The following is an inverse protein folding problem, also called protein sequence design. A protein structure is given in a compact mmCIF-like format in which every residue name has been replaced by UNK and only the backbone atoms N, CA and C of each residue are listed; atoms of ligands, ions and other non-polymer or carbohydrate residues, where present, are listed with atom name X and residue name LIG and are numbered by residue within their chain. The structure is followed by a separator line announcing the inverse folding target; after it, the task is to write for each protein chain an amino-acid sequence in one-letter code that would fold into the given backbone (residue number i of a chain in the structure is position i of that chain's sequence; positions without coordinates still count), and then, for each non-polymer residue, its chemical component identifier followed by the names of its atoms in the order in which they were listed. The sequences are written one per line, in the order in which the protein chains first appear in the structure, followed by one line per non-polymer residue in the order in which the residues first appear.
data_IF_016466044028
#
_entry.id   IF_016466044028
#
_cell.length_a   1.000
_cell.length_b   1.000
_cell.length_c   1.000
_cell.angle_alpha   90.00
_cell.angle_beta   90.00
_cell.angle_gamma   90.00
#
_symmetry.space_group_name_H-M   'P 1'
#
loop_
_entity.id
_entity.type
_entity.pdbx_description
1 polymer ?
#
# COMPACT_ATOMS: atom_id res chain seq x y z
N UNK A 1 6.98 3.28 -36.00
CA UNK A 1 5.35 2.89 -35.35
C UNK A 1 5.82 1.80 -34.07
N UNK A 2 6.97 0.75 -34.77
CA UNK A 2 6.82 -0.59 -33.95
C UNK A 2 7.90 -0.18 -32.85
N UNK A 3 8.69 0.51 -32.89
CA UNK A 3 10.06 0.90 -31.52
C UNK A 3 9.05 1.21 -30.47
N UNK A 4 7.86 1.63 -31.04
CA UNK A 4 7.31 2.17 -29.66
C UNK A 4 6.41 1.77 -29.01
N UNK A 5 5.47 0.23 -30.15
CA UNK A 5 4.97 -0.71 -29.63
C UNK A 5 5.87 -1.29 -28.88
N UNK A 6 7.19 -1.41 -29.21
CA UNK A 6 8.20 -2.93 -28.39
C UNK A 6 8.59 -1.81 -27.24
N UNK A 7 8.62 -0.21 -26.90
CA UNK A 7 9.20 0.38 -25.57
C UNK A 7 7.70 -0.08 -24.61
N UNK A 8 6.20 0.54 -25.26
CA UNK A 8 5.10 0.23 -24.56
C UNK A 8 4.91 -1.27 -23.54
N UNK A 9 5.13 -1.91 -24.79
CA UNK A 9 4.83 -3.39 -24.48
C UNK A 9 5.75 -3.64 -23.32
N UNK A 10 6.93 -3.30 -23.30
CA UNK A 10 8.21 -3.35 -22.13
C UNK A 10 7.31 -2.80 -21.16
N UNK A 11 6.91 -1.35 -21.05
CA UNK A 11 6.65 -0.92 -19.77
C UNK A 11 5.38 -1.23 -19.67
N UNK A 12 4.51 -1.54 -20.17
CA UNK A 12 3.35 -2.62 -19.59
C UNK A 12 3.52 -3.89 -19.03
N UNK A 13 4.33 -4.50 -20.02
CA UNK A 13 5.25 -5.81 -19.15
C UNK A 13 6.07 -5.37 -18.02
N UNK A 14 6.45 -4.06 -17.41
CA UNK A 14 7.33 -4.08 -16.43
C UNK A 14 6.52 -3.27 -15.61
N UNK A 15 5.32 -3.02 -15.71
CA UNK A 15 4.51 -1.62 -14.94
C UNK A 15 4.69 -1.92 -13.25
N UNK A 16 4.57 -2.87 -13.10
CA UNK A 16 5.52 -3.45 -11.77
C UNK A 16 6.43 -2.68 -11.04
N UNK A 17 7.72 -2.75 -11.96
CA UNK A 17 9.03 -3.04 -11.47
C UNK A 17 9.54 -1.53 -11.74
N UNK A 18 8.59 -1.03 -12.78
CA UNK A 18 8.86 0.98 -12.90
C UNK A 18 7.85 1.41 -12.05
N UNK A 19 6.92 0.94 -11.36
CA UNK A 19 6.19 1.80 -10.68
C UNK A 19 6.59 1.66 -9.13
N UNK A 20 7.54 0.91 -9.04
CA UNK A 20 8.13 0.89 -7.43
C UNK A 20 9.50 2.06 -7.82
N UNK A 21 10.15 1.97 -9.24
CA UNK A 21 11.21 2.71 -9.32
C UNK A 21 10.95 4.18 -8.98
N UNK A 22 9.38 4.73 -9.54
CA UNK A 22 8.99 5.57 -9.66
C UNK A 22 8.54 6.44 -7.90
N UNK A 23 8.32 5.50 -7.02
CA UNK A 23 7.46 5.54 -5.94
C UNK A 23 9.38 5.45 -5.60
N UNK A 24 9.98 5.00 -5.42
CA UNK A 24 11.44 4.87 -4.98
C UNK A 24 12.00 6.80 -5.06
N UNK A 25 12.10 7.01 -6.66
CA UNK A 25 12.31 8.16 -7.34
C UNK A 25 11.83 9.56 -6.44
N UNK A 26 10.32 9.33 -6.40
CA UNK A 26 9.66 10.66 -5.83
C UNK A 26 9.95 10.13 -4.37
N UNK A 27 9.89 9.60 -3.61
CA UNK A 27 10.60 9.10 -2.33
C UNK A 27 11.41 9.97 -1.91
N UNK A 28 12.64 9.43 -3.03
CA UNK A 28 14.25 10.28 -2.17
C UNK A 28 14.01 12.06 -2.88
N UNK A 29 12.95 12.33 -4.12
CA UNK A 29 13.22 13.41 -4.62
C UNK A 29 12.45 14.49 -3.15
N UNK A 30 11.05 13.50 -3.10
CA UNK A 30 10.40 14.47 -1.77
C UNK A 30 11.22 14.84 -0.52
N UNK A 31 11.28 13.64 -0.22
CA UNK A 31 12.99 13.78 1.08
C UNK A 31 13.97 14.78 1.39
N UNK A 32 14.39 14.93 -0.35
CA UNK A 32 15.31 15.99 -0.72
C UNK A 32 14.61 17.40 -0.66
N UNK A 33 13.47 17.02 -0.89
CA UNK A 33 12.66 18.43 -1.26
C UNK A 33 12.38 18.58 0.57
N UNK A 34 11.78 18.17 1.56
CA UNK A 34 11.48 18.31 2.85
C UNK A 34 13.16 18.25 3.60
N UNK A 35 14.12 17.92 3.66
CA UNK A 35 15.08 18.20 4.48
C UNK A 35 16.18 19.05 4.06
N UNK A 36 15.96 19.52 2.58
CA UNK A 36 16.66 21.09 2.37
C UNK A 36 15.66 22.50 2.67
N UNK A 37 14.43 21.76 1.70
CA UNK A 37 13.28 23.32 2.23
C UNK A 37 12.55 23.52 3.30
N UNK A 38 12.28 22.54 4.20
CA UNK A 38 11.55 22.87 5.19
C UNK A 38 12.12 22.38 6.73
N UNK A 39 13.07 22.07 6.41
CA UNK A 39 13.96 21.35 8.01
C UNK A 39 14.65 22.26 8.44
N UNK A 40 14.70 22.50 9.28
CA UNK A 40 15.91 23.29 10.49
C UNK A 40 15.59 22.99 11.49
N UNK A 41 16.94 22.47 12.10
CA UNK A 41 16.74 22.08 13.66
C UNK A 41 16.65 22.98 14.65
N UNK A 42 16.12 23.19 15.88
CA UNK A 42 15.75 24.22 16.51
C UNK A 42 16.65 24.41 17.64
N UNK A 43 17.39 23.66 17.66
CA UNK A 43 18.79 23.79 18.97
C UNK A 43 18.60 23.83 20.17
N UNK A 44 17.15 23.00 20.44
CA UNK A 44 16.67 23.19 21.50
C UNK A 44 16.10 22.03 22.52
N UNK A 45 15.59 22.27 23.36
CA UNK A 45 14.64 20.96 24.17
C UNK A 45 14.26 19.90 23.19
N UNK A 46 13.69 20.91 22.17
CA UNK A 46 12.39 20.63 21.52
C UNK A 46 13.12 19.80 19.85
N UNK A 47 14.32 19.17 19.95
CA UNK A 47 15.11 18.84 18.67
C UNK A 47 14.78 17.48 18.94
N UNK A 48 14.67 16.68 19.97
CA UNK A 48 14.05 14.99 19.71
C UNK A 48 12.26 15.51 19.32
N UNK A 49 11.67 16.14 19.55
CA UNK A 49 10.38 16.18 19.39
C UNK A 49 10.42 16.35 17.95
N UNK A 50 10.88 17.39 17.49
CA UNK A 50 10.71 18.26 15.98
C UNK A 50 11.16 16.94 15.27
N UNK A 51 12.49 16.61 15.06
CA UNK A 51 12.43 15.85 14.46
C UNK A 51 11.87 14.60 14.22
N UNK A 52 11.06 13.56 15.19
CA UNK A 52 10.15 12.47 15.35
C UNK A 52 9.16 12.93 14.14
N UNK A 53 8.54 14.14 14.67
CA UNK A 53 7.35 14.72 13.69
C UNK A 53 8.10 14.76 12.34
N UNK A 54 9.00 15.06 11.88
CA UNK A 54 9.88 15.01 10.65
C UNK A 54 9.98 13.73 10.26
N UNK A 55 10.37 12.78 10.26
CA UNK A 55 10.09 11.45 10.30
C UNK A 55 8.84 11.05 10.39
N UNK A 56 8.35 10.81 11.34
CA UNK A 56 6.93 9.90 11.07
C UNK A 56 5.72 10.25 10.66
N UNK A 57 5.64 11.57 10.75
CA UNK A 57 4.33 12.21 10.12
C UNK A 57 4.03 12.42 8.35
N UNK A 58 5.21 12.31 7.72
CA UNK A 58 5.34 11.76 6.45
C UNK A 58 4.70 10.28 6.25
N UNK A 59 5.32 9.37 6.75
CA UNK A 59 5.38 8.19 6.91
C UNK A 59 3.78 7.79 6.99
N UNK A 60 3.19 8.60 8.16
CA UNK A 60 1.77 8.33 8.23
C UNK A 60 0.98 8.65 7.41
N UNK A 61 0.78 10.17 7.14
CA UNK A 61 0.07 10.30 5.87
C UNK A 61 0.44 9.86 4.83
N UNK A 62 1.46 9.26 4.37
CA UNK A 62 1.60 8.02 2.68
C UNK A 62 0.88 6.53 3.52
N UNK A 63 1.16 6.46 4.59
CA UNK A 63 0.24 4.76 5.14
C UNK A 63 -1.34 5.37 4.90
N UNK A 64 -1.64 6.19 5.13
CA UNK A 64 -3.18 6.66 5.16
C UNK A 64 -3.84 6.65 3.63
N UNK A 65 -2.58 7.23 3.13
CA UNK A 65 -3.01 7.39 1.73
C UNK A 65 -3.17 5.94 0.81
N UNK A 66 -2.06 5.25 1.48
CA UNK A 66 -2.21 3.93 0.95
C UNK A 66 -3.75 2.61 1.12
N UNK A 67 -4.02 3.05 2.09
CA UNK A 67 -5.46 2.59 2.28
C UNK A 67 -6.69 3.56 1.54
N UNK A 68 -6.38 4.50 1.26
CA UNK A 68 -7.22 5.39 0.62
C UNK A 68 -7.38 4.75 -1.12
N UNK A 69 -6.35 4.89 -1.36
CA UNK A 69 -6.32 4.66 -3.13
C UNK A 69 -6.44 2.57 -3.09
N UNK A 70 -6.52 1.55 -2.07
CA UNK A 70 -6.75 0.37 -2.23
C UNK A 70 -8.60 0.39 -2.24
N UNK A 71 -8.71 -0.38 -3.49
CA UNK A 71 -10.11 -0.53 -3.71
C UNK A 71 -10.52 -2.15 -3.26
N UNK A 72 -9.57 -2.93 -2.14
CA UNK A 72 -9.48 -3.88 -1.16
C UNK A 72 -10.16 -2.95 -0.15
N UNK A 73 -9.50 -2.11 0.36
CA UNK A 73 -10.19 -1.45 1.42
C UNK A 73 -11.42 -1.06 1.32
N UNK A 74 -12.20 -0.71 0.17
CA UNK A 74 -13.47 -0.16 -0.13
C UNK A 74 -14.35 -0.96 -0.22
N UNK A 75 -13.63 -2.29 -0.87
CA UNK A 75 -14.78 -3.34 -0.55
C UNK A 75 -14.88 -4.80 0.34
N UNK A 76 -13.79 -4.47 1.24
CA UNK A 76 -14.25 -4.85 2.36
C UNK A 76 -14.77 -3.56 3.88
N UNK A 77 -14.76 -2.39 3.32
CA UNK A 77 -15.91 -1.30 4.17
C UNK A 77 -17.04 -1.04 4.15
N UNK A 78 -17.03 -1.13 2.23
CA UNK A 78 -18.47 -0.97 1.98
C UNK A 78 -19.79 -2.21 2.28
N UNK A 79 -20.95 -1.04 2.52
CA UNK A 79 -22.17 -2.26 2.97
C UNK A 79 -21.21 -2.84 4.54
N UNK A 80 -20.92 -2.70 5.30
CA UNK A 80 -20.92 -3.38 6.45
C UNK A 80 -21.64 -2.64 7.53
N UNK A 81 -21.80 -1.51 7.54
CA UNK A 81 -23.45 -0.86 8.60
C UNK A 81 -24.48 -1.54 8.23
N UNK A 82 -24.66 -2.08 6.63
CA UNK A 82 -26.30 -2.39 6.28
C UNK A 82 -26.89 -3.64 6.81
N UNK A 83 -25.54 -4.82 7.34
CA UNK A 83 -25.89 -5.97 7.76
C UNK A 83 -25.90 -6.12 9.17
N UNK A 84 -26.69 -5.45 9.85
CA UNK A 84 -26.22 -5.45 11.61
C UNK A 84 -26.83 -6.51 12.25
N UNK A 85 -27.94 -7.43 11.36
CA UNK A 85 -28.65 -8.26 11.96
C UNK A 85 -28.18 -10.05 11.93
N UNK A 86 -26.91 -10.08 11.76
CA UNK A 86 -26.33 -11.40 11.53
C UNK A 86 -25.49 -11.38 12.21
N UNK A 87 -24.99 -12.52 13.98
CA UNK A 87 -23.65 -12.56 14.51
C UNK A 87 -22.53 -12.81 13.37
N UNK A 88 -21.73 -11.80 13.24
CA UNK A 88 -20.22 -12.38 12.40
C UNK A 88 -20.33 -13.50 13.16
N UNK A 89 -20.30 -14.74 12.18
CA UNK A 89 -19.52 -16.05 12.99
C UNK A 89 -18.03 -15.49 12.85
N UNK A 90 -16.77 -16.31 14.17
CA UNK A 90 -16.16 -16.07 14.42
C UNK A 90 -15.24 -16.40 13.17
N UNK A 91 -15.57 -17.26 12.14
CA UNK A 91 -14.84 -17.20 10.61
C UNK A 91 -15.13 -16.34 10.21
N UNK A 92 -16.05 -16.00 9.67
CA UNK A 92 -15.63 -14.57 8.82
C UNK A 92 -14.96 -12.99 10.22
N UNK A 93 -15.12 -12.87 11.10
CA UNK A 93 -14.00 -12.01 11.60
C UNK A 93 -12.50 -12.44 11.14
N UNK A 94 -12.53 -13.92 11.77
CA UNK A 94 -10.95 -14.21 11.21
C UNK A 94 -10.43 -14.11 9.91
N UNK A 95 -11.22 -13.84 9.03
CA UNK A 95 -11.28 -13.87 7.90
C UNK A 95 -10.84 -12.37 7.45
N UNK A 96 -11.55 -11.59 8.00
CA UNK A 96 -11.81 -9.54 7.80
C UNK A 96 -10.21 -9.74 8.53
N UNK A 97 -9.79 -10.29 9.50
CA UNK A 97 -8.40 -9.83 10.12
C UNK A 97 -7.55 -10.29 8.65
N UNK A 98 -7.32 -11.31 8.59
CA UNK A 98 -6.40 -11.94 7.19
C UNK A 98 -6.47 -10.49 6.02
N UNK A 99 -7.66 -10.32 5.73
CA UNK A 99 -7.78 -9.79 4.62
C UNK A 99 -7.06 -7.91 5.44
N UNK A 100 -7.66 -7.65 5.84
CA UNK A 100 -7.18 -6.06 6.77
C UNK A 100 -5.23 -6.62 6.85
N UNK A 101 -4.99 -7.27 7.56
CA UNK A 101 -3.13 -7.42 7.47
C UNK A 101 -2.75 -7.45 6.35
N UNK A 102 -3.58 -7.83 5.33
CA UNK A 102 -3.12 -8.01 3.71
C UNK A 102 -2.97 -6.56 2.91
N UNK A 103 -4.15 -5.70 3.44
CA UNK A 103 -4.22 -4.42 2.85
C UNK A 103 -3.34 -3.51 3.69
N UNK A 104 -2.84 -3.78 4.98
CA UNK A 104 -1.90 -3.31 5.93
C UNK A 104 -0.95 -3.30 5.26
N UNK A 105 0.03 -4.83 4.83
CA UNK A 105 1.11 -4.63 4.69
C UNK A 105 1.58 -4.13 2.96
N UNK A 106 0.84 -4.15 2.51
CA UNK A 106 0.55 -3.17 1.12
C UNK A 106 0.74 -1.77 1.74
N UNK A 107 0.42 -1.21 1.82
CA UNK A 107 0.19 0.34 2.83
C UNK A 107 1.15 1.24 3.40
N UNK A 108 1.73 -0.16 4.29
CA UNK A 108 3.38 -0.16 4.81
C UNK A 108 4.60 0.19 4.08
N UNK A 109 4.22 -0.24 2.81
CA UNK A 109 5.71 -0.09 1.79
C UNK A 109 6.22 1.60 1.53
N UNK A 110 4.98 2.31 0.99
CA UNK A 110 5.78 3.75 0.82
C UNK A 110 5.95 4.58 2.44
N UNK A 111 5.64 4.25 3.47
CA UNK A 111 5.69 4.93 4.73
C UNK A 111 7.06 4.17 5.32
N UNK A 112 7.25 2.77 4.87
CA UNK A 112 8.80 2.45 5.19
C UNK A 112 10.00 2.65 4.17
N UNK A 113 9.60 2.75 3.05
CA UNK A 113 10.36 3.56 2.10
C UNK A 113 10.85 4.93 2.48
N UNK A 114 10.10 5.65 3.25
CA UNK A 114 10.14 7.19 3.63
C UNK A 114 11.09 7.21 4.86
N UNK A 115 10.81 6.13 5.83
CA UNK A 115 11.96 6.22 6.84
C UNK A 115 13.17 5.74 6.62
N UNK A 116 13.08 4.71 5.63
CA UNK A 116 14.68 4.74 4.95
C UNK A 116 15.55 5.31 4.39
N UNK A 117 14.89 6.21 3.72
CA UNK A 117 15.71 7.18 2.53
C UNK A 117 15.72 8.07 3.83
N UNK A 118 14.86 8.64 4.56
CA UNK A 118 15.02 9.97 5.77
C UNK A 118 16.50 9.65 6.47
N UNK A 119 16.40 8.13 6.87
CA UNK A 119 17.06 7.58 7.97
C UNK A 119 18.44 7.43 7.06
N UNK A 120 18.60 7.47 5.79
CA UNK A 120 19.71 7.09 4.66
C UNK A 120 20.35 8.49 4.77
N UNK A 121 19.31 9.65 4.22
CA UNK A 121 19.97 11.07 4.70
C UNK A 121 20.75 11.58 6.01
N UNK A 122 20.09 10.79 7.25
CA UNK A 122 20.42 11.20 8.39
C UNK A 122 20.05 12.43 8.73
N UNK A 123 19.95 13.64 8.61
CA UNK A 123 19.75 14.64 8.92
C UNK A 123 18.79 15.43 9.86
N UNK A 124 17.63 14.32 9.63
CA UNK A 124 16.45 13.66 10.93
C UNK A 124 17.16 13.66 12.45
N UNK A 125 17.57 12.39 11.91
CA UNK A 125 17.84 11.46 12.96
C UNK A 125 19.32 12.23 13.65
N UNK A 126 20.00 13.00 13.18
CA UNK A 126 21.06 13.83 13.58
C UNK A 126 20.51 15.10 14.83
N UNK A 127 19.62 15.54 14.13
CA UNK A 127 18.59 16.50 15.13
C UNK A 127 18.27 15.75 16.56
N UNK A 128 17.17 14.57 15.88
CA UNK A 128 16.57 14.03 16.98
C UNK A 128 17.52 13.60 18.26
N UNK A 129 18.62 12.59 17.66
CA UNK A 129 19.11 12.17 18.79
C UNK A 129 20.12 12.86 19.27
N UNK A 130 20.50 14.24 18.93
CA UNK A 130 21.81 15.48 19.50
C UNK A 130 20.44 15.80 20.87
N UNK A 131 19.55 15.96 20.48
CA UNK A 131 18.27 15.97 21.62
C UNK A 131 17.70 15.49 22.75
N UNK A 132 18.23 13.61 22.32
CA UNK A 132 17.73 12.58 23.11
C UNK A 132 18.63 12.49 24.33
N UNK A 133 18.14 12.13 25.61
CA UNK A 133 18.91 12.10 26.56
C UNK A 133 18.72 10.39 27.57
N UNK A 134 19.44 9.89 26.86
CA UNK A 134 20.29 8.39 27.26
C UNK A 134 21.51 8.31 27.65
N UNK A 135 22.05 7.27 29.25
CA UNK A 135 22.95 7.67 29.32
C UNK A 135 23.99 6.90 28.61
N UNK A 136 23.00 5.46 28.27
CA UNK A 136 24.32 5.09 27.06
C UNK A 136 24.43 5.42 25.48
N UNK A 137 23.39 6.21 25.32
CA UNK A 137 24.07 6.86 24.05
C UNK A 137 25.27 7.64 24.29
N UNK A 138 24.27 8.64 25.35
CA UNK A 138 25.88 9.85 25.95
C UNK A 138 27.14 9.24 26.25
N UNK A 139 27.62 8.49 26.67
CA UNK A 139 28.38 7.00 27.24
C UNK A 139 28.97 6.89 25.47
N UNK A 140 28.37 7.09 24.46
CA UNK A 140 28.91 6.32 23.66
C UNK A 140 29.41 7.25 22.44
N UNK A 141 28.43 8.01 22.73
CA UNK A 141 29.14 9.90 21.76
C UNK A 141 30.14 10.69 22.33
N UNK A 142 29.54 10.47 24.11
CA UNK A 142 30.48 11.34 24.25
C UNK A 142 31.72 11.04 25.25
N UNK A 143 32.26 9.52 25.17
CA UNK A 143 33.34 8.83 25.19
C UNK A 143 34.48 9.50 25.24
N UNK A 144 35.44 9.62 25.84
CA UNK A 144 36.78 10.72 26.01
C UNK A 144 36.53 11.86 25.69
N UNK A 145 35.63 12.43 25.69
CA UNK A 145 34.89 14.22 24.77
C UNK A 145 35.22 14.91 26.42
N UNK A 146 35.17 16.03 25.98
CA UNK A 146 34.70 17.43 26.56
C UNK A 146 33.93 16.83 28.00
N UNK A 147 33.85 17.23 29.42
CA UNK A 147 32.73 17.38 29.92
C UNK A 147 31.36 18.18 29.90
N UNK A 148 31.38 19.13 29.03
CA UNK A 148 30.57 19.89 28.20
C UNK A 148 29.81 19.04 27.10
N UNK A 149 30.27 18.20 26.96
CA UNK A 149 29.63 17.65 25.29
C UNK A 149 28.38 17.60 25.50
N UNK A 150 27.79 17.13 26.67
CA UNK A 150 26.45 16.88 27.42
C UNK A 150 25.36 17.89 26.68
N UNK A 151 26.17 18.99 27.80
CA UNK A 151 25.52 20.57 27.50
C UNK A 151 25.32 21.16 26.51
N UNK A 152 26.25 20.40 25.50
CA UNK A 152 26.18 21.35 23.81
C UNK A 152 25.58 20.35 23.10
N UNK A 153 25.49 19.00 23.40
CA UNK A 153 25.50 18.26 21.95
C UNK A 153 23.95 18.36 21.36
N UNK A 154 22.69 19.24 21.58
CA UNK A 154 21.60 19.54 21.03
C UNK A 154 21.95 20.74 19.92
N UNK A 155 22.89 21.18 20.82
CA UNK A 155 23.57 22.64 19.95
C UNK A 155 24.46 22.65 18.34
N UNK A 156 24.72 21.19 18.23
CA UNK A 156 25.44 21.06 17.34
C UNK A 156 25.20 20.65 16.16
N UNK A 157 24.02 19.64 15.96
CA UNK A 157 23.51 20.50 14.20
C UNK A 157 23.32 21.98 13.13
N UNK A 158 23.07 22.73 14.52
CA UNK A 158 23.16 24.32 14.32
C UNK A 158 24.16 24.97 14.02
N UNK A 159 25.70 24.11 14.24
CA UNK A 159 27.04 24.83 14.18
C UNK A 159 27.11 25.95 15.44
N UNK A 160 26.11 26.12 16.43
CA UNK A 160 26.29 26.86 17.21
C UNK A 160 26.67 26.01 18.72
N UNK A 161 27.59 25.11 18.49
CA UNK A 161 28.57 24.63 20.21
C UNK A 161 29.63 25.54 20.34
N UNK A 162 29.99 25.50 21.33
CA UNK A 162 31.25 25.65 22.60
C UNK A 162 31.80 24.63 22.44
N UNK A 163 32.29 23.23 21.40
CA UNK A 163 32.74 22.09 21.35
C UNK A 163 33.97 22.36 19.97
N UNK A 164 35.39 22.07 20.84
CA UNK A 164 35.87 21.85 19.13
C UNK A 164 35.53 22.00 17.88
N UNK A 165 35.92 21.78 17.09
CA UNK A 165 35.43 22.04 15.58
C UNK A 165 35.26 20.12 15.03
N UNK A 166 36.55 19.78 15.40
CA UNK A 166 37.27 18.29 15.20
C UNK A 166 36.22 17.37 16.17
N UNK A 167 36.33 17.60 17.19
CA UNK A 167 35.00 17.11 18.41
C UNK A 167 33.81 16.98 17.76
N UNK A 168 33.21 18.35 17.04
CA UNK A 168 31.99 18.37 16.68
C UNK A 168 31.82 17.35 15.66
N UNK A 169 32.85 17.85 14.40
CA UNK A 169 32.61 17.26 13.33
C UNK A 169 32.79 15.50 13.63
N UNK A 170 33.51 14.74 14.51
CA UNK A 170 33.35 13.68 14.73
C UNK A 170 32.17 12.89 15.11
N UNK A 171 31.37 13.83 16.00
CA UNK A 171 30.12 13.35 16.50
C UNK A 171 29.20 13.75 15.21
N UNK A 172 29.10 14.36 14.48
CA UNK A 172 27.97 14.23 13.48
C UNK A 172 28.32 13.20 12.40
N UNK A 173 29.72 13.32 12.39
CA UNK A 173 30.09 11.54 11.89
C UNK A 173 29.26 10.43 12.12
N UNK A 174 29.53 10.47 13.30
CA UNK A 174 29.03 9.48 14.17
C UNK A 174 27.51 8.85 14.12
N UNK A 175 26.89 10.33 14.47
CA UNK A 175 25.20 10.21 14.20
C UNK A 175 24.98 10.00 12.95
N UNK A 176 25.87 10.19 11.92
CA UNK A 176 25.19 10.10 10.39
C UNK A 176 25.32 8.19 10.28
N UNK A 177 26.61 7.94 10.67
CA UNK A 177 26.70 6.52 10.33
C UNK A 177 25.95 5.65 11.20
N UNK A 178 25.65 6.19 12.52
CA UNK A 178 24.42 5.45 12.75
C UNK A 178 23.07 5.57 12.39
N UNK A 179 22.83 6.42 11.90
CA UNK A 179 21.66 6.35 10.78
C UNK A 179 21.52 5.97 10.04
N UNK A 180 22.68 5.63 9.00
CA UNK A 180 22.73 5.00 8.01
C UNK A 180 22.89 3.11 8.18
N UNK A 181 23.69 3.34 9.37
CA UNK A 181 23.17 1.98 9.57
C UNK A 181 22.24 1.08 9.79
N UNK A 182 20.97 1.94 10.88
CA UNK A 182 19.87 1.73 10.80
C UNK A 182 19.26 1.31 9.66
N UNK A 183 19.59 2.85 8.90
CA UNK A 183 18.58 2.61 6.95
C UNK A 183 19.17 1.41 6.71
N UNK A 184 19.96 0.74 6.51
CA UNK A 184 20.49 -0.22 5.85
C UNK A 184 19.89 -1.23 6.32
N UNK A 185 19.98 -1.83 7.93
CA UNK A 185 19.47 -2.47 8.54
C UNK A 185 18.16 -2.99 8.17
N UNK A 186 17.25 -1.96 8.22
CA UNK A 186 15.76 -1.79 8.27
C UNK A 186 15.30 -2.50 6.23
N UNK A 187 16.25 -1.50 5.51
CA UNK A 187 16.26 -1.99 4.38
C UNK A 187 16.71 -3.83 4.03
N UNK A 188 17.07 -3.90 4.64
CA UNK A 188 18.12 -5.59 4.64
C UNK A 188 17.00 -6.65 5.26
N UNK A 189 16.33 -5.63 6.35
CA UNK A 189 15.39 -6.66 7.35
C UNK A 189 14.12 -6.98 6.48
N UNK A 190 13.67 -5.99 5.85
CA UNK A 190 12.25 -5.94 4.95
C UNK A 190 12.63 -6.61 4.04
N UNK A 191 13.88 -6.83 3.25
CA UNK A 191 13.61 -7.11 1.86
C UNK A 191 13.62 -9.02 1.91
N UNK A 192 14.30 -9.65 3.29
CA UNK A 192 14.56 -10.92 3.75
C UNK A 192 12.87 -10.86 4.08
N UNK A 193 12.59 -10.24 5.16
CA UNK A 193 11.08 -11.14 5.17
C UNK A 193 10.45 -10.81 3.69
N UNK A 194 10.68 -9.71 2.93
CA UNK A 194 9.33 -9.77 1.86
C UNK A 194 9.43 -11.17 0.87
N UNK A 195 11.04 -11.50 0.80
CA UNK A 195 11.43 -12.78 0.44
C UNK A 195 10.75 -13.90 1.36
N UNK A 196 11.13 -14.05 2.06
CA UNK A 196 10.76 -15.10 3.01
C UNK A 196 8.92 -15.18 2.88
N UNK A 197 8.56 -14.46 3.34
CA UNK A 197 7.15 -14.18 3.11
C UNK A 197 6.35 -14.86 1.67
N UNK A 198 6.98 -13.91 1.03
CA UNK A 198 6.77 -14.55 -0.72
C UNK A 198 7.00 -16.12 -0.91
N UNK A 199 7.91 -16.37 -0.65
CA UNK A 199 8.14 -18.24 -0.85
C UNK A 199 7.37 -18.72 -0.02
N UNK A 200 7.28 -18.64 1.31
CA UNK A 200 6.29 -19.30 2.17
C UNK A 200 4.85 -19.22 1.34
N UNK A 201 4.12 -18.31 1.29
CA UNK A 201 3.23 -17.54 0.23
C UNK A 201 2.90 -18.45 -0.81
N UNK A 202 3.91 -18.22 -1.75
CA UNK A 202 3.87 -19.94 -2.84
C UNK A 202 4.18 -20.89 -2.82
N UNK A 203 4.69 -21.32 -1.59
CA UNK A 203 5.05 -22.92 -1.29
C UNK A 203 4.18 -23.33 -0.96
N UNK A 204 2.79 -22.72 -0.32
CA UNK A 204 2.07 -23.10 0.58
C UNK A 204 0.68 -22.39 -0.26
N UNK A 205 0.89 -22.10 -1.82
CA UNK A 205 -0.39 -22.81 -2.50
C UNK A 205 -1.02 -23.45 -3.15
N UNK A 206 -2.75 -23.71 -3.03
CA UNK A 206 -3.32 -24.98 -3.52
C UNK A 206 -3.20 -24.72 -4.80
N UNK A 207 -2.98 -23.79 -5.03
CA UNK A 207 -2.82 -24.16 -6.99
C UNK A 207 -1.57 -24.02 -7.55
N UNK A 208 -1.47 -24.36 -8.80
CA UNK A 208 0.08 -24.66 -9.67
C UNK A 208 0.28 -22.98 -10.15
N UNK A 209 1.10 -22.72 -10.78
CA UNK A 209 2.18 -21.15 -10.96
C UNK A 209 1.43 -21.37 -12.31
N UNK A 210 0.95 -22.02 -13.37
CA UNK A 210 0.22 -21.86 -14.49
C UNK A 210 -0.87 -21.05 -14.24
N UNK A 211 -1.55 -22.03 -13.23
CA UNK A 211 -3.14 -22.27 -13.19
C UNK A 211 -3.40 -20.44 -12.59
N UNK A 212 -2.87 -19.97 -11.56
CA UNK A 212 -2.50 -18.76 -11.17
C UNK A 212 -2.30 -17.78 -11.86
N UNK A 213 -1.09 -18.28 -12.78
CA UNK A 213 -0.79 -16.90 -13.66
C UNK A 213 -2.08 -16.83 -14.84
N UNK A 214 -3.05 -17.84 -15.24
CA UNK A 214 -3.94 -17.87 -15.86
C UNK A 214 -5.39 -17.48 -15.38
N UNK A 215 -5.47 -17.29 -14.07
CA UNK A 215 -6.28 -17.03 -13.39
C UNK A 215 -5.79 -15.08 -12.93
N UNK A 216 -4.69 -14.78 -12.96
CA UNK A 216 -4.75 -13.23 -13.00
C UNK A 216 -5.05 -12.84 -14.28
N UNK A 217 -4.87 -13.38 -15.27
CA UNK A 217 -5.52 -12.79 -16.53
C UNK A 217 -6.59 -12.91 -16.93
N UNK A 218 -7.68 -14.14 -16.39
CA UNK A 218 -8.87 -13.94 -16.28
C UNK A 218 -9.25 -12.83 -15.59
N UNK A 219 -8.83 -12.75 -14.35
CA UNK A 219 -8.99 -11.68 -13.42
C UNK A 219 -8.95 -10.11 -14.19
N UNK A 220 -8.32 -9.84 -14.79
CA UNK A 220 -7.72 -8.64 -15.44
C UNK A 220 -8.86 -8.42 -16.56
N UNK A 221 -8.89 -9.48 -17.37
CA UNK A 221 -10.20 -9.52 -18.94
C UNK A 221 -11.58 -9.59 -18.45
N UNK A 222 -11.82 -10.16 -17.29
CA UNK A 222 -13.13 -10.16 -16.80
C UNK A 222 -13.56 -8.79 -16.08
N UNK A 223 -12.60 -7.82 -15.23
CA UNK A 223 -12.88 -7.01 -14.70
C UNK A 223 -12.62 -5.43 -16.10
N UNK A 224 -11.65 -5.54 -17.01
CA UNK A 224 -12.05 -5.50 -18.48
C UNK A 224 -13.52 -5.09 -19.12
N UNK A 225 -13.98 -6.44 -19.37
CA UNK A 225 -15.34 -6.56 -19.67
C UNK A 225 -16.44 -6.17 -19.02
N UNK A 226 -16.03 -5.96 -17.36
CA UNK A 226 -17.12 -5.48 -16.83
C UNK A 226 -17.47 -3.92 -16.70
N UNK A 227 -16.46 -3.13 -16.56
CA UNK A 227 -16.87 -2.25 -17.09
C UNK A 227 -17.44 -1.71 -18.13
N UNK A 228 -16.70 -2.27 -19.22
CA UNK A 228 -17.55 -1.66 -21.04
C UNK A 228 -18.45 -2.61 -20.49
N UNK A 229 -18.83 -3.20 -20.13
CA UNK A 229 -20.60 -3.45 -20.28
C UNK A 229 -21.75 -3.31 -19.28
N UNK A 230 -20.99 -2.50 -17.91
CA UNK A 230 -21.56 -1.67 -17.28
C UNK A 230 -21.83 -0.02 -17.68
N UNK A 231 -20.64 0.32 -18.75
CA UNK A 231 -20.96 1.33 -19.15
C UNK A 231 -21.78 1.24 -20.14
N UNK A 232 -21.94 0.42 -21.10
CA UNK A 232 -22.55 0.04 -22.13
C UNK A 232 -24.15 -0.19 -21.52
N UNK A 233 -24.58 -0.63 -20.49
CA UNK A 233 -25.53 -1.17 -19.87
C UNK A 233 -26.34 0.46 -19.29
N UNK A 234 -25.42 1.34 -18.54
CA UNK A 234 -25.76 2.30 -17.38
C UNK A 234 -26.16 3.42 -18.59
N UNK A 235 -25.68 3.51 -20.51
CA UNK A 235 -26.28 4.29 -21.37
C UNK A 235 -27.04 3.78 -21.69
N UNK A 236 -27.52 2.63 -22.04
CA UNK A 236 -29.03 2.28 -22.43
C UNK A 236 -29.57 2.89 -21.26
N UNK A 237 -29.71 2.74 -20.23
CA UNK A 237 -31.01 2.81 -19.16
C UNK A 237 -30.65 4.23 -19.26
N UNK A 238 -29.74 5.21 -18.89
CA UNK A 238 -30.24 6.80 -19.52
C UNK A 238 -30.82 6.89 -20.08
N UNK A 239 -30.63 6.96 -21.89
CA UNK A 239 -30.91 7.13 -22.88
C UNK A 239 -32.64 6.91 -22.56
N UNK A 240 -32.45 5.63 -22.57
CA UNK A 240 -34.57 5.32 -21.77
C UNK A 240 -35.06 6.19 -21.16
N UNK A 241 -34.73 6.24 -19.35
CA UNK A 241 -35.05 7.47 -18.84
C UNK A 241 -35.28 8.66 -19.56
N UNK A 242 -34.55 9.12 -20.44
CA UNK A 242 -34.36 10.87 -20.66
C UNK A 242 -35.70 10.68 -22.30
N UNK A 243 -35.17 9.63 -22.80
CA UNK A 243 -36.58 9.21 -23.36
C UNK A 243 -38.09 9.82 -23.03
N UNK A 244 -37.85 8.58 -22.24
CA UNK A 244 -39.28 8.33 -21.39
C UNK A 244 -39.57 9.72 -20.87
N UNK A 245 -39.03 10.53 -20.42
CA UNK A 245 -39.01 11.87 -19.24
C UNK A 245 -39.43 12.76 -21.06
N UNK A 246 -38.75 13.07 -21.80
CA UNK A 246 -39.21 14.20 -22.76
C UNK A 246 -40.76 14.07 -23.92
N UNK A 247 -40.21 12.57 -24.10
CA UNK A 247 -41.85 12.15 -24.65
C UNK A 247 -43.15 11.10 -23.98
N UNK A 248 -42.92 11.84 -22.98
CA UNK A 248 -43.72 12.06 -21.71
C UNK A 248 -44.59 10.68 -21.83
N UNK A 249 -43.89 9.31 -22.74
CA UNK A 249 -44.06 7.88 -22.94
C UNK A 249 -43.38 6.80 -21.18
N UNK A 250 -44.99 5.98 -21.07
CA UNK A 250 -44.36 5.16 -20.23
C UNK A 250 -42.96 4.01 -20.44
N UNK A 251 -42.07 4.01 -19.20
CA UNK A 251 -40.83 3.38 -19.80
C UNK A 251 -40.96 2.12 -20.16
N UNK A 252 -39.84 1.81 -21.11
CA UNK A 252 -39.73 0.42 -21.55
C UNK A 252 -39.04 -0.33 -20.79
N UNK A 253 -39.36 -1.75 -20.43
CA UNK A 253 -38.58 -2.89 -19.17
C UNK A 253 -37.22 -3.19 -19.60
N UNK A 254 -35.94 -2.38 -19.11
CA UNK A 254 -34.87 -2.74 -18.95
C UNK A 254 -34.27 -3.69 -18.03
N UNK A 255 -34.09 -5.13 -17.93
CA UNK A 255 -33.41 -5.29 -17.04
C UNK A 255 -32.71 -5.51 -16.00
N UNK A 256 -32.18 -4.74 -14.91
CA UNK A 256 -30.98 -4.48 -14.51
C UNK A 256 -31.00 -5.56 -13.29
N UNK A 257 -29.83 -6.52 -12.85
CA UNK A 257 -29.63 -7.18 -11.98
C UNK A 257 -30.10 -6.51 -10.48
N UNK A 258 -30.47 -7.25 -9.97
CA UNK A 258 -31.17 -7.46 -8.57
C UNK A 258 -30.14 -6.96 -7.37
N UNK A 259 -30.51 -6.21 -6.54
CA UNK A 259 -29.61 -5.45 -5.35
C UNK A 259 -29.14 -7.20 -4.59
N UNK A 260 -29.36 -8.20 -4.24
CA UNK A 260 -29.23 -9.33 -3.61
C UNK A 260 -27.67 -9.92 -4.71
N UNK A 261 -28.33 -10.14 -5.88
CA UNK A 261 -27.28 -10.22 -7.11
C UNK A 261 -25.67 -9.13 -7.06
N UNK A 262 -25.79 -8.08 -7.25
CA UNK A 262 -25.19 -7.15 -6.71
C UNK A 262 -24.19 -7.41 -5.38
N UNK A 263 -25.04 -7.43 -4.67
CA UNK A 263 -24.29 -7.97 -3.25
C UNK A 263 -23.20 -8.94 -3.16
N UNK A 264 -23.79 -10.24 -3.70
CA UNK A 264 -23.43 -10.92 -3.89
C UNK A 264 -22.07 -11.23 -4.69
N UNK A 265 -21.58 -10.60 -6.16
CA UNK A 265 -20.56 -10.59 -6.88
C UNK A 265 -18.86 -9.58 -5.76
N UNK A 266 -20.59 -8.72 -5.23
CA UNK A 266 -19.14 -7.88 -4.48
C UNK A 266 -18.25 -8.63 -3.60
N UNK A 267 -18.55 -9.56 -2.94
CA UNK A 267 -17.93 -10.66 -1.67
C UNK A 267 -16.81 -10.77 -2.38
N UNK A 268 -15.97 -10.82 -1.23
CA UNK A 268 -14.76 -11.36 -1.76
C UNK A 268 -14.41 -12.35 -2.22
N UNK A 269 -13.36 -12.92 -3.10
CA UNK A 269 -13.63 -14.40 -3.73
C UNK A 269 -12.69 -14.94 -2.68
N UNK A 270 -13.22 -16.37 -2.78
CA UNK A 270 -11.98 -17.76 -1.82
C UNK A 270 -12.13 -18.63 -2.93
N UNK A 271 -10.85 -19.16 -2.95
CA UNK A 271 -11.02 -20.33 -4.08
C UNK A 271 -11.52 -21.54 -3.11
N UNK A 272 -11.68 -22.72 -3.77
CA UNK A 272 -11.72 -23.82 -3.11
C UNK A 272 -11.41 -24.75 -4.20
N UNK A 273 -10.71 -25.70 -3.78
CA UNK A 273 -10.67 -27.39 -4.30
C UNK A 273 -11.30 -28.02 -5.11
N UNK A 274 -13.05 -27.62 -4.22
CA UNK A 274 -13.96 -28.76 -4.83
C UNK A 274 -14.71 -27.58 -5.88
N UNK A 275 -14.11 -26.64 -6.12
CA UNK A 275 -15.43 -25.76 -7.21
C UNK A 275 -14.38 -24.59 -7.92
N UNK A 276 -13.73 -24.95 -9.15
CA UNK A 276 -12.74 -24.59 -10.07
C UNK A 276 -13.61 -23.07 -10.64
N UNK A 277 -14.04 -22.34 -9.49
CA UNK A 277 -14.47 -20.65 -9.78
C UNK A 277 -13.17 -19.95 -9.77
N UNK A 278 -13.22 -18.77 -10.88
CA UNK A 278 -12.10 -17.33 -11.08
C UNK A 278 -12.59 -16.68 -10.41
N UNK A 279 -13.85 -16.18 -10.12
CA UNK A 279 -14.70 -15.08 -9.37
C UNK A 279 -15.43 -15.40 -8.62
N UNK A 280 -16.41 -14.25 -7.87
CA UNK A 280 -17.68 -13.91 -7.84
C UNK A 280 -18.27 -14.42 -8.72
N UNK A 281 -18.15 -13.61 -9.88
CA UNK A 281 -19.04 -13.40 -11.19
C UNK A 281 -19.24 -14.90 -11.72
N UNK A 282 -17.83 -15.36 -12.04
CA UNK A 282 -17.63 -16.65 -12.72
C UNK A 282 -19.00 -17.65 -11.54
N UNK A 283 -19.06 -17.25 -10.10
CA UNK A 283 -19.17 -18.47 -9.84
C UNK A 283 -21.01 -18.48 -9.68
N UNK A 284 -21.44 -17.12 -9.80
CA UNK A 284 -22.88 -16.41 -9.64
C UNK A 284 -23.46 -16.74 -11.04
N UNK A 285 -22.06 -16.89 -12.21
CA UNK A 285 -22.76 -17.49 -13.47
C UNK A 285 -23.46 -18.64 -13.81
N UNK A 286 -22.45 -20.05 -13.28
CA UNK A 286 -22.40 -21.04 -13.44
C UNK A 286 -23.31 -21.55 -12.47
N UNK A 287 -24.11 -21.03 -11.57
CA UNK A 287 -24.84 -21.32 -10.52
C UNK A 287 -26.38 -21.99 -11.05
N UNK A 288 -26.41 -23.05 -11.00
CA UNK A 288 -27.78 -24.00 -11.34
C UNK A 288 -29.04 -23.38 -10.84
N UNK A 289 -30.08 -22.56 -11.69
CA UNK A 289 -31.38 -22.74 -11.22
C UNK A 289 -31.82 -24.26 -10.10
N UNK A 290 -32.33 -23.49 -9.03
CA UNK A 290 -32.81 -23.88 -7.71
C UNK A 290 -31.49 -25.06 -6.94
N UNK A 291 -30.27 -24.91 -7.05
CA UNK A 291 -29.52 -25.00 -5.84
C UNK A 291 -29.66 -24.16 -4.55
N UNK A 292 -30.63 -24.35 -3.20
CA UNK A 292 -31.20 -23.76 -2.21
C UNK A 292 -29.76 -24.12 -1.36
N UNK A 293 -29.65 -22.86 -0.62
CA UNK A 293 -28.16 -22.54 0.35
C UNK A 293 -27.34 -23.97 1.03
N UNK A 294 -26.68 -24.58 0.41
CA UNK A 294 -26.16 -26.12 0.97
C UNK A 294 -25.02 -26.41 0.04
N UNK A 295 -23.93 -25.33 0.72
CA UNK A 295 -22.19 -25.80 0.46
C UNK A 295 -21.69 -24.55 1.53
N UNK A 296 -21.98 -24.40 2.47
CA UNK A 296 -21.09 -24.04 3.11
C UNK A 296 -20.11 -24.79 3.93
N UNK A 297 -19.43 -25.52 3.73
CA UNK A 297 -18.56 -26.04 4.10
C UNK A 297 -17.57 -26.37 3.01
N UNK A 298 -16.13 -25.75 2.91
CA UNK A 298 -14.96 -26.70 2.55
C UNK A 298 -14.14 -25.59 2.69
N UNK A 299 -13.13 -25.36 3.92
CA UNK A 299 -11.95 -24.98 4.12
C UNK A 299 -10.59 -25.37 3.17
N UNK A 300 -9.98 -24.62 2.36
CA UNK A 300 -8.70 -24.92 1.94
C UNK A 300 -7.65 -23.72 1.79
N UNK A 301 -6.89 -23.86 2.02
CA UNK A 301 -6.66 -22.28 2.41
C UNK A 301 -5.47 -21.53 1.02
N UNK A 302 -5.95 -20.37 0.82
CA UNK A 302 -5.89 -19.87 -0.06
C UNK A 302 -4.60 -18.36 -0.41
N UNK A 303 -3.67 -18.61 -2.04
CA UNK A 303 -2.83 -18.32 -2.11
C UNK A 303 -3.32 -16.46 -0.99
N UNK A 304 -2.12 -15.56 -0.86
CA UNK A 304 -2.27 -14.18 -0.77
C UNK A 304 -1.91 -13.39 -1.65
N UNK A 305 -2.83 -12.19 -2.28
CA UNK A 305 -2.52 -11.18 -3.06
C UNK A 305 -1.20 -9.86 -2.93
N UNK A 306 0.06 -11.50 -2.58
CA UNK A 306 1.47 -10.62 -2.79
C UNK A 306 1.67 -10.29 -4.31
N UNK A 307 0.71 -10.50 -5.46
CA UNK A 307 0.05 -10.46 -6.69
C UNK A 307 -0.66 -9.55 -7.08
N UNK A 308 -0.86 -8.58 -6.70
CA UNK A 308 -2.21 -7.25 -6.53
C UNK A 308 -1.29 -6.20 -6.56
N UNK A 309 -0.32 -6.38 -6.24
CA UNK A 309 0.72 -5.12 -4.74
C UNK A 309 1.82 -4.81 -6.17
N UNK A 310 1.53 -5.03 -7.33
CA UNK A 310 2.21 -4.40 -8.49
C UNK A 310 1.52 -3.95 -9.34
N UNK A 311 0.45 -4.22 -9.52
CA UNK A 311 -0.61 -2.89 -10.77
C UNK A 311 -1.96 -2.25 -10.36
N UNK A 312 -2.03 -1.87 -9.66
CA UNK A 312 -2.57 -0.85 -8.68
C UNK A 312 -2.59 0.50 -9.33
N UNK A 313 -2.43 0.89 -10.96
CA UNK A 313 -2.22 2.32 -11.04
C UNK A 313 -2.61 2.19 -12.77
N UNK A 314 -3.52 1.85 -13.13
CA UNK A 314 -3.76 2.16 -15.18
C UNK A 314 -3.87 3.64 -14.84
N UNK A 315 -3.31 4.75 -15.80
CA UNK A 315 -4.30 5.95 -15.70
C UNK A 315 -4.69 5.84 -17.03
N UNK A 316 -6.09 6.63 -17.18
CA UNK A 316 -7.00 7.08 -18.21
C UNK A 316 -6.04 7.88 -19.25
N UNK A 317 -5.64 7.74 -19.99
CA UNK A 317 -5.05 8.41 -21.28
C UNK A 317 -6.47 8.57 -22.17
N UNK A 318 -7.21 9.17 -21.89
CA UNK A 318 -7.83 9.60 -22.87
C UNK A 318 -7.58 10.26 -23.80
N UNK A 319 -7.23 9.81 -24.93
CA UNK A 319 -6.98 10.28 -26.40
C UNK A 319 -8.41 10.26 -26.95
N UNK A 320 -9.20 10.79 -26.30
CA UNK A 320 -10.33 11.72 -27.65
C UNK A 320 -9.55 13.40 -27.77
N UNK A 321 -9.63 13.59 -29.18
CA UNK A 321 -9.00 14.59 -29.76
C UNK A 321 -7.30 14.64 -30.21
#
# INVERSE_FOLDING_TARGET
MDKYRTVLNLVLKQHATLGYGFLALLTAGGEQLFSVVIFSCPCNSWNFAYSMVFLFIPALVLFLLGYFISNRTWKLCTGCCINQARPCPKRILCRGIKIFVQITVGALVAPITWISVALLNGTFYECGMSGYYSEHLLKAICNNKPNDCQSNLYKLPCGRTALPLSTGEDIRVTLFAHSQVIGWSLIAAITVFTLASTCIVRCCSPVSFLQLQFWKKYKEKENELFEQKSAEHAKQLAERNLKSFFESEGPKEIKTPSREAWEEISLLYTFSKNEEYYSTIHKYAERKPGANQASSSTINMDVPAVLDFVDGVKNSVDTHV
#
